data_IF_906477732058
#
_entry.id   IF_906477732058
#
_cell.length_a   1.000
_cell.length_b   1.000
_cell.length_c   1.000
_cell.angle_alpha   90.00
_cell.angle_beta   90.00
_cell.angle_gamma   90.00
#
_symmetry.space_group_name_H-M   'P 1'
#
loop_
_entity.id
_entity.type
_entity.pdbx_description
1 polymer ?
#
# COMPACT_ATOMS: atom_id res chain seq x y z
N UNK A 1 3.72 6.03 27.55
CA UNK A 1 2.38 6.18 26.17
C UNK A 1 2.37 5.03 25.62
N UNK A 2 1.65 3.49 25.80
CA UNK A 2 2.01 2.18 25.27
C UNK A 2 0.56 2.48 24.21
N UNK A 3 0.74 2.67 23.06
CA UNK A 3 -0.54 2.36 22.08
C UNK A 3 -0.64 0.97 21.94
N UNK A 4 -2.42 0.12 22.55
CA UNK A 4 -2.29 -0.60 23.08
C UNK A 4 -2.12 -1.86 21.62
N UNK A 5 -0.78 -2.99 22.14
CA UNK A 5 -1.34 -4.02 21.80
C UNK A 5 -2.45 -5.35 21.66
N UNK A 6 -3.48 -4.84 20.88
CA UNK A 6 -4.42 -5.99 20.42
C UNK A 6 -4.21 -6.49 19.55
N UNK A 7 -3.30 -7.41 19.28
CA UNK A 7 -3.90 -8.47 18.36
C UNK A 7 -4.52 -8.48 16.81
N UNK A 8 -4.15 -7.49 15.72
CA UNK A 8 -5.23 -7.25 14.61
C UNK A 8 -3.56 -6.95 14.02
N UNK A 9 -2.92 -7.67 13.17
CA UNK A 9 -1.82 -7.03 12.31
C UNK A 9 -2.90 -5.68 10.89
N UNK A 10 -3.56 -5.68 11.91
CA UNK A 10 -3.53 -3.71 10.70
C UNK A 10 -2.15 -2.97 10.90
N UNK A 11 -1.44 -3.62 10.54
CA UNK A 11 -0.75 -2.35 10.02
C UNK A 11 -1.10 -0.99 9.93
N UNK A 12 -0.71 -0.41 10.59
CA UNK A 12 -1.34 1.40 10.61
C UNK A 12 -0.86 1.98 9.26
N UNK A 13 -2.40 2.15 8.33
CA UNK A 13 -2.22 2.24 6.94
C UNK A 13 -1.09 3.35 6.72
N UNK A 14 -0.89 4.22 7.63
CA UNK A 14 0.15 5.33 6.41
C UNK A 14 1.35 4.39 6.65
N UNK A 15 1.75 4.01 7.71
CA UNK A 15 3.10 3.07 7.98
C UNK A 15 2.84 2.19 6.79
N UNK A 16 2.46 1.56 6.78
CA UNK A 16 2.34 0.40 5.42
C UNK A 16 2.32 1.50 3.99
N UNK A 17 1.77 2.03 3.96
CA UNK A 17 1.96 3.37 2.45
C UNK A 17 3.23 3.84 2.64
N UNK A 18 3.99 3.88 3.85
CA UNK A 18 5.31 4.43 3.43
C UNK A 18 6.54 3.39 3.14
N UNK A 19 6.50 2.14 3.99
CA UNK A 19 6.66 0.77 3.46
C UNK A 19 6.13 0.77 1.67
N UNK A 20 5.96 1.06 1.12
CA UNK A 20 5.12 0.61 -0.26
C UNK A 20 6.06 1.28 -1.41
N UNK A 21 5.64 3.07 -0.61
CA UNK A 21 6.47 3.78 -1.26
C UNK A 21 8.20 3.86 -1.03
N UNK A 22 8.78 3.30 -0.20
CA UNK A 22 10.21 3.05 -0.15
C UNK A 22 10.50 1.28 -0.99
N UNK A 23 9.80 0.84 -1.14
CA UNK A 23 10.14 -0.71 -1.99
C UNK A 23 9.50 -0.31 -3.60
N UNK A 24 8.67 0.54 -3.91
CA UNK A 24 8.22 1.09 -5.12
C UNK A 24 8.38 2.83 -5.21
N UNK A 25 9.50 2.98 -5.57
CA UNK A 25 9.77 4.53 -5.43
C UNK A 25 9.20 5.27 -6.84
N UNK A 26 9.15 4.42 -8.09
CA UNK A 26 9.00 4.97 -9.51
C UNK A 26 7.51 4.64 -9.59
N UNK A 27 6.67 3.90 -8.10
CA UNK A 27 5.48 4.39 -8.63
C UNK A 27 4.48 5.30 -7.24
N UNK A 28 3.54 6.42 -7.82
CA UNK A 28 3.34 7.26 -6.83
C UNK A 28 2.03 6.31 -6.10
N UNK A 29 1.81 6.02 -5.12
CA UNK A 29 1.04 5.46 -4.48
C UNK A 29 0.05 6.22 -3.13
N UNK A 30 -0.87 5.88 -3.26
CA UNK A 30 -2.24 6.54 -2.26
C UNK A 30 -3.18 5.77 -1.44
N UNK A 31 -3.51 5.50 -0.25
CA UNK A 31 -4.75 4.75 0.15
C UNK A 31 -5.63 6.03 0.71
N UNK A 32 -6.35 5.82 0.78
CA UNK A 32 -7.48 6.28 1.35
C UNK A 32 -8.25 6.15 2.45
N UNK A 33 -7.69 6.66 3.97
CA UNK A 33 -7.88 6.07 5.15
C UNK A 33 -9.52 6.08 5.44
N UNK A 34 -10.67 6.93 4.67
CA UNK A 34 -12.05 6.44 5.40
C UNK A 34 -12.88 5.13 4.43
N UNK A 35 -11.80 5.13 2.99
CA UNK A 35 -12.19 3.68 2.26
C UNK A 35 -11.39 2.68 1.49
N UNK A 36 -11.52 1.72 1.84
CA UNK A 36 -10.69 0.45 1.37
C UNK A 36 -10.76 0.38 -0.29
N UNK A 37 -9.55 1.67 -0.42
CA UNK A 37 -9.14 2.15 -1.83
C UNK A 37 -7.81 2.07 -1.78
N UNK A 38 -6.97 1.35 -2.56
CA UNK A 38 -5.33 1.55 -2.61
C UNK A 38 -4.99 1.62 -3.61
N UNK A 39 -3.99 2.74 -4.19
CA UNK A 39 -3.84 3.12 -5.60
C UNK A 39 -2.12 3.22 -6.10
N UNK A 40 -1.75 3.11 -7.23
CA UNK A 40 -0.45 2.67 -7.21
C UNK A 40 -0.71 3.34 -8.76
N UNK A 41 0.09 4.66 -9.34
CA UNK A 41 0.37 5.12 -10.44
C UNK A 41 1.98 4.98 -11.13
N UNK A 42 1.84 4.98 -12.85
CA UNK A 42 3.34 5.15 -12.67
C UNK A 42 3.17 5.03 -14.63
N UNK A 43 3.62 6.14 -15.13
CA UNK A 43 3.21 7.01 -16.44
C UNK A 43 2.07 6.20 -16.55
N UNK A 44 2.03 5.64 -18.16
CA UNK A 44 -0.10 4.75 -17.81
C UNK A 44 -0.20 3.49 -17.40
N UNK A 45 0.79 3.61 -16.57
CA UNK A 45 0.05 2.17 -15.67
C UNK A 45 -0.56 2.80 -13.85
N UNK A 46 -1.98 1.87 -14.16
CA UNK A 46 -2.61 2.71 -12.86
C UNK A 46 -3.03 0.89 -12.27
N UNK A 47 -2.77 1.05 -11.10
CA UNK A 47 -3.51 0.02 -10.18
C UNK A 47 -4.44 0.29 -9.39
N UNK A 48 -5.96 -0.45 -8.91
CA UNK A 48 -6.47 -0.02 -8.12
C UNK A 48 -6.85 -1.47 -7.12
N UNK A 49 -6.34 -1.36 -5.66
CA UNK A 49 -6.64 -2.23 -5.11
C UNK A 49 -7.88 -1.98 -3.91
N UNK A 50 -8.34 -3.10 -3.26
CA UNK A 50 -8.99 -3.25 -1.67
C UNK A 50 -8.52 -2.67 -0.75
N UNK A 51 -6.95 -3.09 -0.68
CA UNK A 51 -6.06 -3.05 0.54
C UNK A 51 -4.62 -3.13 -0.07
N UNK A 52 -3.69 -2.31 1.07
CA UNK A 52 -2.29 -2.26 0.46
C UNK A 52 -1.81 -3.88 0.25
N UNK A 53 -2.10 -5.00 0.94
CA UNK A 53 -1.61 -6.02 0.60
C UNK A 53 -2.09 -6.78 -0.84
N UNK A 54 -3.14 -6.30 -1.52
CA UNK A 54 -3.78 -6.56 -3.00
C UNK A 54 -2.64 -6.21 -3.96
N UNK A 55 -2.67 -4.46 -3.64
CA UNK A 55 -1.69 -3.59 -4.10
C UNK A 55 -0.41 -3.71 -4.52
N UNK A 56 0.35 -4.11 -3.16
CA UNK A 56 1.90 -4.81 -3.50
C UNK A 56 2.24 -6.38 -3.63
N UNK A 57 0.43 -6.92 -4.14
CA UNK A 57 1.07 -8.35 -4.85
C UNK A 57 1.01 -7.62 -5.99
N UNK A 58 0.32 -6.85 -6.74
CA UNK A 58 0.27 -6.26 -8.27
C UNK A 58 1.28 -5.43 -8.92
N UNK A 59 1.78 -5.03 -7.46
CA UNK A 59 3.20 -4.08 -8.22
C UNK A 59 4.62 -5.19 -7.87
N UNK A 60 4.01 -6.21 -7.17
CA UNK A 60 5.45 -7.34 -7.85
C UNK A 60 5.48 -7.59 -9.02
N UNK A 61 4.10 -7.88 -9.54
CA UNK A 61 3.82 -8.59 -10.56
C UNK A 61 4.33 -7.81 -11.89
N UNK A 62 4.50 -6.51 -11.35
CA UNK A 62 4.52 -5.39 -12.53
C UNK A 62 6.14 -5.32 -12.29
N UNK A 63 7.03 -5.37 -11.16
CA UNK A 63 8.46 -5.12 -11.11
C UNK A 63 9.29 -6.54 -11.97
N UNK A 64 8.19 -7.38 -11.89
CA UNK A 64 9.15 -8.74 -12.27
C UNK A 64 9.74 -9.50 -11.86
N UNK A 65 9.37 -9.49 -10.15
CA UNK A 65 9.41 -10.86 -9.50
C UNK A 65 8.83 -11.74 -9.42
#
# INVERSE_FOLDING_TARGET
>A
MTCGDDGTWRTDPAAYLAELRRDFPGFGIVADPWRPIWMAVRGDVFIKATDGVVLRQRLLELSGE
#
